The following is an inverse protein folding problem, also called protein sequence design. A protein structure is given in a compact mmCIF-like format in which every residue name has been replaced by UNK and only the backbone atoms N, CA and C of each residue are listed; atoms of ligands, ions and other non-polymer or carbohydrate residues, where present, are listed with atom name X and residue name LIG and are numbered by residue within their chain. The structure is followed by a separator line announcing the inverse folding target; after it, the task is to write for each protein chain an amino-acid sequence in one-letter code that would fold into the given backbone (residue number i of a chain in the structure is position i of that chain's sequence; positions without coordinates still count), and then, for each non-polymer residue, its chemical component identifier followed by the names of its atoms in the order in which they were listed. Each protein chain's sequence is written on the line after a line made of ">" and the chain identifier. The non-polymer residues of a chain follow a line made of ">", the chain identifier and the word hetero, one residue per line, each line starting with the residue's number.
data_IF_010597821870
#
_entry.id   IF_010597821870
#
_cell.length_a   1.000
_cell.length_b   1.000
_cell.length_c   1.000
_cell.angle_alpha   90.00
_cell.angle_beta   90.00
_cell.angle_gamma   90.00
#
_symmetry.space_group_name_H-M   'P 1'
#
loop_
_entity.id
_entity.type
_entity.pdbx_description
1 polymer ?
#
# COMPACT_ATOMS: atom_id res chain seq x y z
N UNK A 1 -4.98 -0.91 -20.08
CA UNK A 1 -4.53 0.31 -20.05
C UNK A 1 -5.05 1.85 -20.85
N UNK A 2 -5.55 2.36 -19.94
CA UNK A 2 -6.07 3.97 -20.45
C UNK A 2 -5.13 4.87 -20.65
N UNK A 3 -5.61 5.60 -21.48
CA UNK A 3 -4.28 7.23 -21.84
C UNK A 3 -5.65 8.48 -21.14
N UNK A 4 -5.76 8.36 -20.57
CA UNK A 4 -5.67 9.42 -19.32
C UNK A 4 -6.09 9.10 -17.78
N UNK A 5 -6.22 9.46 -16.76
CA UNK A 5 -6.63 9.85 -15.30
C UNK A 5 -7.67 8.58 -14.92
N UNK A 6 -7.39 7.46 -14.40
CA UNK A 6 -8.74 6.90 -13.42
C UNK A 6 -9.11 7.50 -12.25
N UNK A 7 -9.84 7.97 -12.30
CA UNK A 7 -10.74 8.39 -10.65
C UNK A 7 -11.85 7.84 -10.47
N UNK A 8 -12.04 7.24 -9.46
CA UNK A 8 -13.63 6.44 -8.56
C UNK A 8 -13.92 7.28 -7.69
N UNK A 9 -14.99 7.57 -7.61
CA UNK A 9 -15.50 8.52 -6.75
C UNK A 9 -16.83 7.79 -6.05
N UNK A 10 -16.62 6.53 -5.63
CA UNK A 10 -18.12 5.86 -4.88
C UNK A 10 -16.85 4.35 -4.42
N UNK A 11 -17.17 4.13 -3.85
CA UNK A 11 -16.86 2.47 -2.84
C UNK A 11 -16.69 1.77 -4.02
N UNK A 12 -15.71 0.69 -3.76
CA UNK A 12 -15.65 -0.29 -4.96
C UNK A 12 -15.52 -1.34 -3.92
N UNK A 13 -16.16 -2.61 -4.36
CA UNK A 13 -16.45 -4.02 -4.16
C UNK A 13 -15.93 -4.95 -5.29
N UNK A 14 -14.99 -5.94 -5.16
CA UNK A 14 -14.00 -6.54 -6.24
C UNK A 14 -14.83 -7.51 -6.22
N UNK A 15 -15.93 -7.78 -6.99
CA UNK A 15 -17.13 -8.96 -6.94
C UNK A 15 -16.60 -10.24 -7.70
N UNK A 16 -15.79 -10.30 -8.47
CA UNK A 16 -15.32 -11.55 -9.30
C UNK A 16 -14.01 -11.78 -10.29
N UNK A 17 -13.16 -12.01 -9.61
CA UNK A 17 -11.62 -12.30 -10.68
C UNK A 17 -10.80 -11.41 -10.20
N UNK A 18 -9.51 -11.08 -10.45
CA UNK A 18 -8.77 -10.44 -10.43
C UNK A 18 -8.76 -9.03 -11.29
N UNK A 19 -8.60 -7.77 -10.26
CA UNK A 19 -8.95 -6.81 -10.90
C UNK A 19 -7.91 -5.69 -11.43
N UNK A 20 -7.48 -5.01 -12.69
CA UNK A 20 -5.89 -4.35 -12.95
C UNK A 20 -6.06 -3.14 -13.63
N UNK A 21 -6.54 -2.26 -12.97
CA UNK A 21 -6.09 -1.02 -13.55
C UNK A 21 -4.51 0.03 -13.70
N UNK A 22 -4.69 0.06 -15.04
CA UNK A 22 -3.39 0.44 -15.83
C UNK A 22 -3.51 1.73 -16.30
N UNK A 23 -2.83 2.44 -16.28
CA UNK A 23 -2.46 4.24 -16.66
C UNK A 23 -1.02 4.48 -17.61
N UNK A 24 -0.61 4.80 -18.41
CA UNK A 24 0.33 4.85 -19.30
C UNK A 24 1.59 5.80 -17.97
N UNK A 25 0.84 6.84 -18.13
CA UNK A 25 1.33 8.14 -17.14
C UNK A 25 0.45 8.72 -16.44
N UNK A 26 -0.42 8.41 -15.98
CA UNK A 26 -1.95 9.42 -15.47
C UNK A 26 -1.94 8.54 -14.43
N UNK A 27 -2.85 9.56 -13.23
CA UNK A 27 -3.23 9.37 -11.79
C UNK A 27 -4.44 8.38 -11.86
N UNK A 28 -3.61 7.22 -11.02
CA UNK A 28 -4.97 6.59 -10.32
C UNK A 28 -5.44 7.01 -9.24
N UNK A 29 -6.90 7.45 -9.03
CA UNK A 29 -7.49 8.10 -8.03
C UNK A 29 -8.86 7.18 -7.29
N UNK A 30 -8.36 6.61 -6.05
CA UNK A 30 -9.58 5.96 -5.43
C UNK A 30 -10.10 6.88 -4.07
N UNK A 31 -10.95 7.88 -3.99
CA UNK A 31 -11.49 8.22 -2.95
C UNK A 31 -12.40 7.70 -1.95
N UNK A 32 -12.90 6.46 -2.03
CA UNK A 32 -13.69 5.58 -1.02
C UNK A 32 -12.90 3.91 -1.07
N UNK A 33 -13.52 3.87 -0.11
CA UNK A 33 -12.91 2.21 0.45
C UNK A 33 -12.98 1.21 -0.97
N UNK A 34 -12.28 0.33 -0.46
CA UNK A 34 -11.81 -0.73 -1.56
C UNK A 34 -11.98 -2.17 -0.90
N UNK A 35 -13.26 -2.75 -1.50
CA UNK A 35 -13.12 -4.20 -0.76
C UNK A 35 -13.17 -5.29 -1.57
N UNK A 36 -13.70 -6.39 -0.32
CA UNK A 36 -13.72 -8.08 -1.73
C UNK A 36 -12.72 -8.65 -1.95
N UNK A 37 -12.59 -10.17 -1.63
CA UNK A 37 -11.87 -11.23 -1.91
C UNK A 37 -11.35 -11.37 -3.07
N UNK A 38 -10.73 -10.62 -3.73
CA UNK A 38 -10.31 -10.30 -5.27
C UNK A 38 -9.08 -9.93 -5.07
N UNK A 39 -7.93 -10.17 -5.79
CA UNK A 39 -6.97 -9.17 -5.98
C UNK A 39 -6.82 -8.46 -6.93
N UNK A 40 -6.18 -7.35 -6.43
CA UNK A 40 -6.12 -5.71 -6.93
C UNK A 40 -4.74 -5.73 -7.34
N UNK A 41 -4.09 -5.05 -8.42
CA UNK A 41 -3.34 -4.46 -9.57
C UNK A 41 -3.67 -3.16 -10.09
N UNK A 42 -2.51 -2.04 -9.72
CA UNK A 42 -3.06 -0.86 -9.62
C UNK A 42 -1.29 -0.33 -10.61
N UNK A 43 -1.34 0.09 -11.90
CA UNK A 43 0.32 0.85 -11.82
C UNK A 43 -0.47 2.02 -13.05
N UNK A 44 0.46 3.47 -11.98
CA UNK A 44 0.29 4.46 -12.43
C UNK A 44 1.13 5.27 -13.79
N UNK A 45 2.18 4.02 -14.15
CA UNK A 45 3.35 4.70 -14.62
C UNK A 45 4.17 5.82 -13.88
N UNK A 46 3.74 7.06 -14.55
CA UNK A 46 5.00 8.65 -13.71
C UNK A 46 3.93 8.86 -12.89
N UNK A 47 3.37 9.07 -12.92
CA UNK A 47 1.62 9.94 -11.90
C UNK A 47 1.71 9.12 -10.43
N UNK A 48 1.04 9.76 -9.82
CA UNK A 48 0.41 9.49 -8.41
C UNK A 48 -0.70 8.10 -8.73
N UNK A 49 -0.52 7.28 -7.84
CA UNK A 49 -1.71 6.49 -6.90
C UNK A 49 -2.29 7.02 -5.44
N UNK A 50 -3.31 7.82 -5.64
CA UNK A 50 -4.09 7.88 -4.31
C UNK A 50 -5.12 7.01 -3.85
N UNK A 51 -5.39 6.17 -2.62
CA UNK A 51 -5.83 5.74 -2.15
C UNK A 51 -6.07 6.58 -0.67
N UNK A 52 -7.93 6.95 -0.95
CA UNK A 52 -8.24 8.07 -0.03
C UNK A 52 -8.93 7.21 1.18
N UNK A 53 -9.55 6.40 0.71
CA UNK A 53 -10.60 5.53 1.29
C UNK A 53 -9.61 4.23 2.13
N UNK A 54 -10.49 3.39 3.19
CA UNK A 54 -9.37 2.13 3.91
C UNK A 54 -10.05 0.78 2.68
N UNK A 55 -8.98 -0.06 2.67
CA UNK A 55 -8.59 -1.31 1.89
C UNK A 55 -8.82 -2.32 2.95
N UNK A 56 -9.39 -3.18 2.23
CA UNK A 56 -10.13 -4.58 2.62
C UNK A 56 -10.70 -4.23 4.29
N UNK A 57 -11.32 -3.53 4.72
CA UNK A 57 -11.97 -2.65 6.16
C UNK A 57 -12.98 -4.16 6.33
N UNK A 58 -13.73 -4.25 5.82
CA UNK A 58 -15.22 -4.88 5.51
C UNK A 58 -15.01 -6.47 4.75
N UNK A 59 -14.31 -6.55 3.67
CA UNK A 59 -13.84 -7.88 3.19
C UNK A 59 -12.44 -7.46 2.31
N UNK A 60 -11.80 -8.36 3.13
CA UNK A 60 -10.12 -8.46 2.65
C UNK A 60 -9.98 -8.59 1.27
N UNK A 61 -8.46 -7.79 0.72
CA UNK A 61 -8.12 -8.48 -0.35
C UNK A 61 -7.52 -9.76 -0.52
N UNK A 62 -7.69 -10.62 -1.53
CA UNK A 62 -6.89 -11.91 -1.73
C UNK A 62 -5.21 -11.72 -2.08
N UNK A 63 -5.03 -10.93 -2.81
CA UNK A 63 -3.39 -9.61 -2.86
C UNK A 63 -3.44 -8.30 -2.90
N UNK A 64 -2.31 -7.61 -2.96
CA UNK A 64 -2.55 -5.67 -3.24
C UNK A 64 -0.87 -6.24 -4.44
N UNK A 65 -1.04 -5.68 -5.63
CA UNK A 65 -0.23 -4.92 -5.95
C UNK A 65 -0.41 -3.43 -6.32
N UNK A 66 0.49 -2.45 -6.11
CA UNK A 66 0.51 -1.16 -6.26
C UNK A 66 2.06 -0.79 -6.88
N UNK A 67 2.24 -0.34 -8.22
CA UNK A 67 3.17 -0.40 -8.80
C UNK A 67 3.23 1.24 -9.96
N UNK A 68 4.45 1.79 -10.25
CA UNK A 68 4.86 2.90 -10.77
C UNK A 68 5.70 2.04 -12.10
N UNK A 69 4.92 2.44 -13.48
CA UNK A 69 5.32 1.65 -14.62
C UNK A 69 6.90 2.32 -15.08
N UNK A 70 6.95 3.47 -14.47
CA UNK A 70 8.34 4.55 -15.25
C UNK A 70 8.64 5.07 -13.61
N UNK A 71 9.67 5.57 -13.54
CA UNK A 71 9.82 6.46 -12.53
C UNK A 71 8.98 7.72 -12.05
N UNK A 72 9.50 8.07 -10.78
CA UNK A 72 9.23 9.47 -10.04
C UNK A 72 7.23 9.13 -10.21
N UNK A 73 6.48 8.07 -10.20
CA UNK A 73 5.63 8.15 -9.69
C UNK A 73 5.44 7.99 -8.07
N UNK A 74 4.84 8.40 -7.44
CA UNK A 74 4.12 8.85 -6.00
C UNK A 74 2.54 7.41 -5.45
N UNK A 75 2.77 7.17 -4.18
CA UNK A 75 1.73 6.18 -4.14
C UNK A 75 1.89 6.96 -2.29
N UNK A 76 -0.15 7.18 -2.62
CA UNK A 76 -0.57 7.62 -1.00
C UNK A 76 -1.72 6.85 -0.61
N UNK A 77 -1.42 6.50 0.18
CA UNK A 77 -2.49 5.83 1.68
C UNK A 77 -2.55 6.90 2.11
N UNK A 78 -3.98 7.52 2.40
CA UNK A 78 -4.87 8.19 3.18
C UNK A 78 -5.66 7.19 3.71
N UNK A 79 -6.24 6.01 3.64
CA UNK A 79 -6.37 5.31 4.82
C UNK A 79 -6.28 4.10 5.08
N UNK A 80 -6.86 3.52 5.82
CA UNK A 80 -5.86 1.73 6.42
C UNK A 80 -6.00 1.21 5.16
N UNK A 81 -5.12 -0.17 5.91
CA UNK A 81 -5.05 -1.35 5.33
C UNK A 81 -5.76 -1.72 5.98
N UNK A 82 -6.77 -2.63 5.63
CA UNK A 82 -7.82 -3.56 7.33
C UNK A 82 -8.36 -2.47 8.55
N UNK A 83 -9.12 -3.07 9.41
CA UNK A 83 -9.96 -2.14 10.07
C UNK A 83 -8.97 -1.85 11.81
N UNK A 84 -7.95 -3.38 12.07
CA UNK A 84 -7.04 -3.36 12.84
C UNK A 84 -7.66 -4.36 13.65
N UNK A 85 -8.80 -5.03 13.37
CA UNK A 85 -9.16 -6.51 13.79
C UNK A 85 -8.88 -7.36 13.12
N UNK A 86 -8.46 -7.22 11.60
CA UNK A 86 -7.86 -8.52 10.68
C UNK A 86 -7.10 -7.85 10.05
N UNK A 87 -6.71 -8.84 8.96
CA UNK A 87 -5.90 -8.20 7.81
C UNK A 87 -6.95 -7.59 6.63
N UNK A 88 -6.52 -6.19 6.22
CA UNK A 88 -7.15 -5.83 4.67
C UNK A 88 -6.54 -6.72 3.59
N UNK A 89 -5.44 -7.35 3.71
CA UNK A 89 -4.96 -7.90 2.57
C UNK A 89 -4.28 -9.47 3.11
N UNK A 90 -5.58 -10.41 2.61
CA UNK A 90 -5.22 -12.01 3.31
C UNK A 90 -3.53 -12.46 2.51
N UNK A 91 -3.39 -11.89 1.09
CA UNK A 91 -2.37 -12.77 0.12
C UNK A 91 -0.89 -11.56 0.34
N UNK A 92 -0.48 -12.16 -0.82
CA UNK A 92 1.25 -11.22 -0.84
C UNK A 92 0.62 -9.77 -1.19
N UNK A 93 1.19 -9.13 -0.70
CA UNK A 93 1.42 -7.56 -0.90
C UNK A 93 3.03 -6.85 -1.42
N UNK A 94 2.37 -5.99 -2.39
CA UNK A 94 3.63 -5.53 -2.81
C UNK A 94 3.22 -4.24 -3.45
N UNK A 95 3.68 -3.03 -2.52
CA UNK A 95 3.74 -1.67 -2.38
C UNK A 95 4.94 -1.05 -2.64
N UNK A 96 4.89 -0.03 -3.77
CA UNK A 96 5.82 0.52 -4.87
C UNK A 96 7.01 -0.53 -5.41
N UNK A 97 7.67 0.21 -6.06
CA UNK A 97 8.84 -0.97 -6.96
C UNK A 97 9.98 0.45 -6.68
N UNK A 98 10.66 -0.06 -7.28
CA UNK A 98 12.14 1.01 -8.08
C UNK A 98 12.16 2.10 -8.80
N UNK A 99 10.94 2.18 -9.36
CA UNK A 99 10.41 3.32 -9.92
C UNK A 99 9.26 4.11 -9.04
N UNK A 100 9.56 3.90 -7.96
CA UNK A 100 8.22 4.66 -6.99
C UNK A 100 9.23 5.89 -6.22
N UNK A 101 9.27 7.05 -6.10
CA UNK A 101 10.02 8.51 -5.79
C UNK A 101 9.26 8.05 -4.17
N UNK A 102 8.21 8.45 -3.54
CA UNK A 102 7.85 8.25 -2.13
C UNK A 102 6.57 7.43 -2.25
N UNK A 103 6.59 6.92 -1.15
CA UNK A 103 5.43 6.13 -0.69
C UNK A 103 5.12 7.07 0.78
N UNK A 104 4.00 7.50 0.79
CA UNK A 104 3.11 8.25 2.07
C UNK A 104 1.95 7.29 2.57
N UNK A 105 2.28 6.93 3.88
CA UNK A 105 1.61 6.31 4.35
C UNK A 105 1.34 7.42 6.00
N UNK A 106 -0.01 7.81 5.54
CA UNK A 106 -1.08 9.15 6.06
C UNK A 106 -2.15 8.23 7.14
N UNK A 107 -2.13 7.45 7.52
CA UNK A 107 -2.90 6.66 8.27
C UNK A 107 -2.10 6.10 9.16
N UNK A 108 -3.08 5.35 10.13
CA UNK A 108 -2.08 4.44 11.44
C UNK A 108 -2.01 2.84 11.40
N UNK A 109 -3.22 2.32 10.67
CA UNK A 109 -3.01 0.82 10.50
C UNK A 109 -3.12 0.23 9.36
N UNK A 110 -1.90 -0.76 9.12
CA UNK A 110 -1.57 -1.54 7.80
C UNK A 110 -1.59 -2.56 8.10
N UNK A 111 -2.69 -3.72 7.92
CA UNK A 111 -2.45 -4.76 8.20
C UNK A 111 -2.73 -5.97 7.35
N UNK A 112 -1.64 -7.12 7.45
CA UNK A 112 -1.63 -7.97 6.02
C UNK A 112 -1.68 -9.29 6.65
N UNK A 113 -1.90 -10.46 5.99
CA UNK A 113 -2.29 -11.54 6.53
C UNK A 113 -0.96 -12.40 5.37
N UNK A 114 -0.21 -11.73 4.67
CA UNK A 114 0.38 -12.28 3.43
C UNK A 114 1.85 -11.77 3.77
N UNK A 115 3.02 -12.00 3.00
CA UNK A 115 4.02 -11.83 2.53
C UNK A 115 4.09 -10.16 1.95
N UNK A 116 4.73 -9.22 3.01
CA UNK A 116 4.54 -7.69 2.12
C UNK A 116 5.98 -6.86 2.01
N UNK A 117 6.01 -6.62 1.03
CA UNK A 117 6.96 -6.04 0.66
C UNK A 117 6.67 -4.60 0.44
N UNK A 118 7.33 -3.61 1.03
CA UNK A 118 6.92 -2.19 0.43
C UNK A 118 8.46 -1.18 -0.13
N UNK A 119 8.34 -0.83 -1.40
CA UNK A 119 9.81 -0.52 -1.81
C UNK A 119 9.47 0.94 -2.60
N UNK A 120 10.26 1.83 -1.80
CA UNK A 120 10.69 3.14 -3.00
C UNK A 120 11.94 3.40 -3.66
N UNK A 121 12.79 4.14 -4.94
CA UNK A 121 13.88 3.71 -5.34
C UNK A 121 14.92 4.17 -4.58
N UNK A 122 15.82 4.02 -4.86
CA UNK A 122 17.26 4.47 -3.86
C UNK A 122 17.56 6.04 -3.72
N UNK A 123 17.33 6.50 -2.32
CA UNK A 123 17.53 8.04 -1.93
C UNK A 123 16.31 8.55 -2.07
N UNK A 124 14.90 8.07 -2.18
CA UNK A 124 13.64 8.29 -1.81
C UNK A 124 13.51 7.72 -0.61
N UNK A 125 11.61 8.14 -0.32
CA UNK A 125 11.51 7.17 1.19
C UNK A 125 10.11 6.95 1.27
N UNK A 126 10.40 6.40 2.50
CA UNK A 126 8.80 5.53 3.13
C UNK A 126 8.27 6.91 3.88
N UNK A 127 7.40 7.55 3.87
CA UNK A 127 7.09 8.53 4.77
C UNK A 127 6.01 7.79 5.94
N UNK A 128 6.13 7.93 6.64
CA UNK A 128 5.26 7.61 7.78
C UNK A 128 4.56 8.68 8.40
N UNK A 129 3.81 9.22 7.66
CA UNK A 129 3.27 10.65 8.15
C UNK A 129 1.77 10.97 8.93
N UNK A 130 1.04 9.98 9.56
CA UNK A 130 -0.02 9.96 9.96
C UNK A 130 -0.40 10.96 11.51
N UNK A 131 1.29 11.81 12.02
CA UNK A 131 0.95 12.44 13.46
C UNK A 131 0.99 11.20 14.41
N UNK A 132 0.92 10.36 14.36
CA UNK A 132 0.46 9.41 15.31
C UNK A 132 1.21 8.05 15.24
N UNK A 133 0.54 7.11 16.19
CA UNK A 133 1.26 5.96 16.51
C UNK A 133 0.96 5.22 14.86
N UNK A 134 1.73 4.64 13.75
CA UNK A 134 1.44 4.04 12.98
C UNK A 134 1.90 2.39 13.34
N UNK A 135 0.96 1.28 12.51
CA UNK A 135 0.99 -0.06 12.91
C UNK A 135 1.31 -0.63 11.68
N UNK A 136 2.02 -1.54 11.20
CA UNK A 136 2.10 -2.35 10.35
C UNK A 136 1.96 -3.44 10.77
N UNK A 137 1.34 -4.52 10.78
CA UNK A 137 1.32 -6.12 10.83
C UNK A 137 0.91 -7.12 9.76
N UNK A 138 1.65 -8.19 10.26
CA UNK A 138 1.39 -9.31 9.85
C UNK A 138 0.71 -10.00 10.22
N UNK A 139 0.32 -11.79 9.82
CA UNK A 139 -0.18 -12.45 10.78
C UNK A 139 0.75 -13.85 10.85
N UNK A 140 2.40 -13.45 10.91
CA UNK A 140 3.24 -14.29 10.80
C UNK A 140 4.16 -14.48 9.81
N UNK A 141 4.03 -13.85 8.70
CA UNK A 141 4.52 -13.11 7.21
C UNK A 141 5.54 -12.31 7.45
N UNK A 142 6.93 -12.53 6.75
CA UNK A 142 7.57 -11.52 6.42
C UNK A 142 6.95 -10.15 5.97
N UNK A 143 7.27 -8.97 6.33
CA UNK A 143 7.15 -7.55 6.35
C UNK A 143 9.12 -7.15 5.82
N UNK A 144 8.97 -6.72 4.85
CA UNK A 144 9.94 -6.10 3.91
C UNK A 144 9.85 -4.77 3.22
N UNK A 145 11.13 -3.68 3.95
CA UNK A 145 10.99 -2.23 3.66
C UNK A 145 12.59 -2.17 2.96
N UNK A 146 12.39 -1.61 1.15
CA UNK A 146 13.36 -2.17 0.66
C UNK A 146 14.11 -0.93 -0.40
N UNK A 147 15.16 -0.64 0.11
CA UNK A 147 15.59 0.43 -1.07
C UNK A 147 15.98 1.54 -0.86
N UNK A 148 14.45 2.22 0.07
CA UNK A 148 14.87 3.83 0.69
C UNK A 148 14.30 3.99 2.17
N UNK A 149 14.75 5.35 2.43
CA UNK A 149 14.95 5.59 4.00
C UNK A 149 13.30 5.57 4.50
N UNK A 150 13.22 4.97 5.20
CA UNK A 150 12.07 5.12 6.58
C UNK A 150 11.91 6.70 6.77
N UNK A 151 11.22 7.65 6.61
CA UNK A 151 10.94 8.84 7.20
C UNK A 151 9.85 8.96 7.83
N UNK A 152 10.25 9.57 9.29
CA UNK A 152 9.08 9.70 10.06
C UNK A 152 8.27 11.43 10.37
N UNK A 153 7.00 11.06 9.77
CA UNK A 153 7.16 12.66 10.32
C UNK A 153 7.10 13.14 11.92
N UNK A 154 6.67 14.61 12.07
CA UNK A 154 6.99 14.85 13.62
C UNK A 154 5.44 14.30 14.23
N UNK A 155 5.71 13.65 15.28
CA UNK A 155 4.44 13.16 16.06
C UNK A 155 4.19 11.36 15.62
N UNK A 156 5.18 11.30 14.72
CA UNK A 156 4.90 9.94 13.94
C UNK A 156 5.93 8.59 14.56
N UNK A 157 5.02 7.78 15.10
CA UNK A 157 6.05 6.36 15.87
C UNK A 157 5.70 5.27 14.79
N UNK A 158 6.44 4.59 14.73
CA UNK A 158 6.20 3.22 13.86
C UNK A 158 6.72 1.99 14.25
N UNK A 159 5.35 1.08 14.48
CA UNK A 159 5.38 -0.15 15.20
C UNK A 159 5.28 -1.15 13.88
N UNK A 160 6.14 -2.26 14.10
CA UNK A 160 6.37 -3.02 12.65
C UNK A 160 5.99 -4.44 13.56
N UNK A 161 4.74 -4.90 13.23
CA UNK A 161 4.35 -6.43 14.40
C UNK A 161 4.49 -7.47 13.35
N UNK A 162 5.15 -8.47 13.59
CA UNK A 162 4.78 -10.19 12.36
C UNK A 162 4.28 -11.63 13.39
N UNK A 163 3.38 -10.61 14.22
CA UNK A 163 2.63 -11.76 14.93
C UNK A 163 3.59 -12.70 16.17
N UNK A 164 2.77 -13.85 17.12
CA UNK A 164 3.70 -14.28 17.75
C UNK A 164 4.26 -15.82 17.08
N UNK A 165 3.95 -16.20 15.71
CA UNK A 165 4.75 -17.08 15.16
C UNK A 165 5.72 -16.49 14.48
N UNK A 166 6.09 -15.60 14.31
CA UNK A 166 7.17 -14.90 13.45
C UNK A 166 7.42 -15.01 12.43
N UNK A 167 7.48 -13.94 11.70
CA UNK A 167 8.30 -13.19 10.17
C UNK A 167 9.00 -12.46 10.55
N UNK A 168 9.93 -12.78 9.25
CA UNK A 168 11.23 -11.72 9.64
C UNK A 168 10.57 -10.12 9.17
N UNK A 169 11.44 -9.55 10.22
CA UNK A 169 11.00 -7.65 9.37
C UNK A 169 12.53 -7.53 8.80
N UNK A 170 12.79 -7.20 7.62
CA UNK A 170 14.12 -6.62 6.58
C UNK A 170 13.71 -5.30 6.75
N UNK A 171 14.18 -4.26 7.19
CA UNK A 171 15.24 -2.79 6.65
C UNK A 171 16.22 -2.79 5.87
N UNK A 172 15.76 -2.11 4.80
CA UNK A 172 17.26 -1.69 3.64
C UNK A 172 18.09 -0.84 4.20
N UNK A 173 18.33 0.39 3.35
CA UNK A 173 18.63 0.96 3.84
C UNK A 173 18.57 1.89 4.90
N UNK A 174 18.82 2.48 5.97
CA UNK A 174 18.56 3.06 7.68
C UNK A 174 19.82 4.55 6.80
#
# INVERSE_FOLDING_TARGET
>A
TTDGAVTIDGPVTLATGAVSVTTANDAITFNHTIDGAQTLTLVSGTAATILSGDIGATTPLTGLTITNGTANGTITFGGNIGDGSGAGVEGTTLIGNTNTADLNFNSTIYSFDGATTITAASGDNIDIAAGAATTFTTAADNITFATANIALANGSNLTVDTGAAGGNITIGEI
#
